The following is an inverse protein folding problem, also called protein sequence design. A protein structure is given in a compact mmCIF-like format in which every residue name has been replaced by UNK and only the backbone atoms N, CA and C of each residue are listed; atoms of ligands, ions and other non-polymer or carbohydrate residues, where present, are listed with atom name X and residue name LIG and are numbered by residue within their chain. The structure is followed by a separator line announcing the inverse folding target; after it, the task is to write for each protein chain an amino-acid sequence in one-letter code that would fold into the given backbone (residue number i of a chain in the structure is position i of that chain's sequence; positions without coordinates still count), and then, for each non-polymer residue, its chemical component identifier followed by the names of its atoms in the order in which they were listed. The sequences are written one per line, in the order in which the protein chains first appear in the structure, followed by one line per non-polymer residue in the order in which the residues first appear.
data_IF_851630429673
#
_entry.id   IF_851630429673
#
_cell.length_a   1.000
_cell.length_b   1.000
_cell.length_c   1.000
_cell.angle_alpha   90.00
_cell.angle_beta   90.00
_cell.angle_gamma   90.00
#
_symmetry.space_group_name_H-M   'P 1'
#
loop_
_entity.id
_entity.type
_entity.pdbx_description
1 polymer ?
#
# COMPACT_ATOMS: atom_id res chain seq x y z
N UNK A 1 19.18 15.23 -2.34
CA UNK A 1 18.39 14.12 -1.97
C UNK A 1 17.82 14.02 -3.21
N UNK A 2 16.96 12.65 -3.81
CA UNK A 2 16.46 12.78 -5.14
C UNK A 2 15.21 12.22 -4.66
N UNK A 3 14.22 13.53 -4.86
CA UNK A 3 12.76 13.55 -4.76
C UNK A 3 12.71 12.54 -5.84
N UNK A 4 13.19 11.38 -5.81
CA UNK A 4 11.77 10.50 -7.08
C UNK A 4 11.27 9.72 -6.15
N UNK A 5 9.74 9.87 -6.62
CA UNK A 5 8.08 8.97 -5.69
C UNK A 5 8.84 7.41 -6.34
N UNK A 6 8.71 7.12 -5.16
CA UNK A 6 9.01 5.65 -5.29
C UNK A 6 7.79 4.74 -5.58
N UNK A 7 8.33 3.76 -6.15
CA UNK A 7 6.95 2.91 -6.91
C UNK A 7 5.63 2.50 -5.44
N UNK A 8 6.49 2.89 -4.32
CA UNK A 8 5.17 2.91 -2.95
C UNK A 8 4.59 4.10 -2.79
N UNK A 9 5.01 4.98 -3.00
CA UNK A 9 4.43 6.68 -2.75
C UNK A 9 3.17 6.99 -4.08
N UNK A 10 3.90 6.34 -5.53
CA UNK A 10 3.11 6.94 -6.08
C UNK A 10 1.62 5.46 -5.94
N UNK A 11 1.78 4.65 -5.60
CA UNK A 11 0.63 3.62 -5.55
C UNK A 11 -0.01 4.25 -4.37
N UNK A 12 0.11 4.60 -3.57
CA UNK A 12 -0.29 5.31 -1.90
C UNK A 12 -1.45 6.68 -2.55
N UNK A 13 -0.41 7.49 -3.56
CA UNK A 13 -1.58 8.58 -4.17
C UNK A 13 -2.50 7.75 -5.04
N UNK A 14 -2.23 7.12 -5.70
CA UNK A 14 -3.33 6.71 -6.80
C UNK A 14 -4.78 6.09 -5.47
N UNK A 15 -4.34 5.60 -4.43
CA UNK A 15 -5.72 4.71 -3.28
C UNK A 15 -5.74 5.90 -2.98
N UNK A 16 -5.13 7.16 -2.30
CA UNK A 16 -5.72 8.41 -2.15
C UNK A 16 -7.07 8.96 -2.99
N UNK A 17 -6.57 9.54 -4.23
CA UNK A 17 -6.81 9.61 -5.31
C UNK A 17 -8.54 8.88 -5.29
N UNK A 18 -8.57 7.70 -5.82
CA UNK A 18 -9.52 6.74 -6.34
C UNK A 18 -10.37 6.19 -5.16
N UNK A 19 -10.02 6.06 -3.74
CA UNK A 19 -10.70 5.23 -2.45
C UNK A 19 -11.01 6.50 -1.85
N UNK A 20 -10.70 7.31 -1.54
CA UNK A 20 -10.93 8.72 -0.76
C UNK A 20 -11.21 9.77 -1.63
N UNK A 21 -10.63 10.44 -2.69
CA UNK A 21 -10.99 11.12 -3.23
C UNK A 21 -10.20 12.66 -2.78
N UNK A 22 -8.81 12.20 -2.35
CA UNK A 22 -8.30 13.08 -2.20
C UNK A 22 -7.21 13.17 -2.97
N UNK A 23 -6.83 14.24 -3.28
CA UNK A 23 -6.13 14.90 -4.25
C UNK A 23 -4.59 14.43 -4.26
N UNK A 24 -3.95 15.01 -3.08
CA UNK A 24 -2.62 14.72 -2.57
C UNK A 24 -2.53 14.24 -1.22
N UNK A 25 -1.69 13.86 -0.47
CA UNK A 25 -1.47 13.33 1.17
C UNK A 25 -0.40 14.76 1.68
N UNK A 26 0.02 15.23 0.71
CA UNK A 26 0.95 16.76 1.36
C UNK A 26 0.38 17.26 1.82
N UNK A 27 1.08 17.93 3.26
CA UNK A 27 0.25 18.74 4.15
C UNK A 27 0.52 20.02 3.73
N UNK A 28 -0.92 20.66 3.92
CA UNK A 28 -0.73 22.10 3.28
C UNK A 28 -0.96 22.96 4.44
N UNK A 29 -1.37 22.53 5.69
CA UNK A 29 -1.54 23.14 6.80
C UNK A 29 -3.04 24.60 6.74
N UNK A 30 -4.14 23.68 5.88
CA UNK A 30 -4.87 24.49 5.72
C UNK A 30 -5.95 23.66 5.73
N UNK A 31 -7.34 24.33 7.04
CA UNK A 31 -8.10 22.98 7.30
C UNK A 31 -8.90 22.05 5.88
N UNK A 32 -9.73 23.06 5.20
CA UNK A 32 -10.47 21.93 4.36
C UNK A 32 -9.15 21.75 3.19
N UNK A 33 -8.34 21.52 2.80
CA UNK A 33 -7.10 20.58 2.68
C UNK A 33 -6.83 19.36 3.32
N UNK A 34 -6.61 19.61 4.20
CA UNK A 34 -5.53 18.41 5.12
C UNK A 34 -6.99 17.94 6.18
N UNK A 35 -8.41 18.46 6.32
CA UNK A 35 -9.30 17.54 6.89
C UNK A 35 -10.54 16.97 6.13
N UNK A 36 -10.56 15.40 6.16
CA UNK A 36 -11.41 15.30 5.51
C UNK A 36 -12.74 14.41 6.62
N UNK A 37 -14.07 14.19 5.49
CA UNK A 37 -15.10 14.20 6.63
C UNK A 37 -15.25 12.76 5.42
N UNK A 38 -14.92 11.33 5.72
CA UNK A 38 -14.85 10.07 5.15
C UNK A 38 -15.71 9.23 5.30
N UNK A 39 -16.31 8.22 4.87
CA UNK A 39 -17.12 7.49 5.53
C UNK A 39 -16.24 6.21 5.58
N UNK A 40 -16.81 5.48 6.64
CA UNK A 40 -15.77 4.45 7.13
C UNK A 40 -15.48 2.72 6.18
N UNK A 41 -16.51 3.12 4.79
CA UNK A 41 -16.44 1.87 3.74
C UNK A 41 -15.19 2.40 2.87
N UNK A 42 -14.98 3.78 2.72
CA UNK A 42 -14.32 4.60 2.00
C UNK A 42 -12.56 3.99 2.48
N UNK A 43 -12.37 4.87 4.02
CA UNK A 43 -11.10 3.97 4.72
C UNK A 43 -10.93 2.57 4.15
N UNK A 44 -12.23 2.19 4.53
CA UNK A 44 -11.56 0.35 4.84
C UNK A 44 -11.47 -0.20 3.52
N UNK A 45 -12.02 0.18 2.35
CA UNK A 45 -11.59 0.20 0.95
C UNK A 45 -10.06 0.88 0.36
N UNK A 46 -9.77 1.81 0.95
CA UNK A 46 -8.56 2.10 0.86
C UNK A 46 -7.21 1.27 1.38
N UNK A 47 -7.51 1.05 2.47
CA UNK A 47 -6.48 0.13 3.61
C UNK A 47 -6.59 -1.36 2.50
N UNK A 48 -7.87 -1.98 1.72
CA UNK A 48 -8.01 -3.37 1.30
C UNK A 48 -7.08 -3.28 0.13
N UNK A 49 -7.41 -1.73 -0.26
CA UNK A 49 -6.36 -1.73 -1.53
C UNK A 49 -4.62 -1.47 -1.20
N UNK A 50 -4.48 -1.06 -0.03
CA UNK A 50 -2.76 -1.05 -0.23
C UNK A 50 -2.44 -2.01 0.52
N UNK A 51 -2.99 -2.89 1.03
CA UNK A 51 -2.97 -4.12 1.75
C UNK A 51 -2.47 -5.06 1.34
N UNK A 52 -3.11 -5.13 0.21
CA UNK A 52 -3.13 -5.55 -1.36
C UNK A 52 -1.91 -5.12 -2.20
N UNK A 53 -1.41 -3.98 -2.28
CA UNK A 53 -0.60 -3.77 -3.31
C UNK A 53 0.41 -3.72 -2.68
N UNK A 54 1.05 -3.87 -0.81
CA UNK A 54 1.70 -4.20 -0.14
C UNK A 54 2.26 -5.73 -0.51
N UNK A 55 1.56 -6.21 -0.56
CA UNK A 55 1.28 -7.69 -0.92
C UNK A 55 2.09 -8.42 -2.21
N UNK A 56 1.39 -8.02 -2.74
CA UNK A 56 2.01 -7.84 -4.09
C UNK A 56 3.24 -7.59 -5.10
N UNK A 57 3.69 -6.04 -4.14
CA UNK A 57 4.97 -6.00 -4.01
C UNK A 57 6.09 -6.60 -3.23
N UNK A 58 5.71 -7.47 -2.85
CA UNK A 58 6.62 -8.16 -1.94
C UNK A 58 7.36 -9.23 -3.07
N UNK A 59 8.58 -9.52 -3.48
CA UNK A 59 9.68 -10.69 -4.22
C UNK A 59 8.98 -11.96 -3.84
N UNK A 60 8.96 -13.00 -5.05
CA UNK A 60 8.86 -14.34 -4.17
C UNK A 60 9.90 -14.33 -3.90
N UNK A 61 9.75 -15.06 -2.77
CA UNK A 61 11.28 -15.89 -1.99
C UNK A 61 10.74 -17.32 -2.01
N UNK A 62 12.04 -17.89 -3.01
CA UNK A 62 12.51 -19.46 -3.68
C UNK A 62 12.79 -20.25 -2.05
N UNK A 63 12.17 -21.44 -1.49
CA UNK A 63 12.37 -21.60 -0.70
C UNK A 63 11.98 -23.52 -0.62
N UNK A 64 12.47 -24.04 -0.01
CA UNK A 64 12.39 -25.98 0.01
C UNK A 64 11.39 -25.71 0.93
N UNK A 65 9.81 -26.82 0.58
CA UNK A 65 9.07 -27.43 1.12
C UNK A 65 9.50 -28.20 2.25
N UNK A 66 9.50 -28.28 3.91
CA UNK A 66 9.91 -29.04 4.64
C UNK A 66 9.03 -30.19 4.19
N UNK A 67 8.34 -30.64 4.11
CA UNK A 67 7.36 -31.61 3.92
C UNK A 67 7.58 -32.52 2.80
N UNK A 68 8.12 -32.10 1.73
CA UNK A 68 8.21 -32.98 0.15
C UNK A 68 9.72 -32.65 -0.53
N UNK A 69 10.48 -31.73 0.42
CA UNK A 69 11.63 -31.02 -0.40
C UNK A 69 11.23 -30.34 -1.92
N UNK A 70 10.36 -30.22 -2.70
CA UNK A 70 10.47 -29.19 -3.64
C UNK A 70 10.15 -27.73 -3.56
N UNK A 71 10.90 -27.16 -4.39
CA UNK A 71 11.08 -25.77 -4.64
C UNK A 71 9.90 -25.24 -4.79
N UNK A 72 9.84 -24.31 -3.98
CA UNK A 72 8.13 -23.36 -4.11
C UNK A 72 8.25 -21.90 -3.80
N UNK A 73 7.40 -21.51 -4.77
CA UNK A 73 7.51 -20.22 -3.97
C UNK A 73 6.73 -19.24 -3.50
N UNK A 74 7.09 -18.82 -2.48
CA UNK A 74 6.40 -18.16 -1.22
C UNK A 74 6.39 -16.59 -1.51
N UNK A 75 5.44 -16.02 -1.36
CA UNK A 75 5.33 -14.20 -1.45
C UNK A 75 5.03 -13.79 0.23
N UNK A 76 5.92 -13.55 1.13
CA UNK A 76 5.63 -13.33 2.22
C UNK A 76 4.99 -12.12 2.54
N UNK A 77 4.04 -11.93 3.77
CA UNK A 77 3.25 -10.93 3.77
C UNK A 77 4.58 -9.99 4.59
N UNK A 78 5.01 -8.65 4.27
CA UNK A 78 5.68 -7.44 4.67
C UNK A 78 5.88 -7.93 6.21
N UNK A 79 6.39 -8.18 7.07
CA UNK A 79 6.38 -7.73 8.28
C UNK A 79 5.77 -6.38 8.80
N UNK A 80 4.78 -6.27 9.64
CA UNK A 80 4.61 -4.65 9.85
C UNK A 80 5.04 -4.01 10.80
N UNK A 81 6.20 -4.12 10.85
CA UNK A 81 7.81 -3.26 11.40
C UNK A 81 7.52 -1.67 11.22
#
# INVERSE_FOLDING_TARGET
MSNDPTTRDTTIERIARKALGIETLETRHTDGLDFHDLAVWTIKDALEHAYEAGRKAAPPTRVTCPACRRDIEIRPIPPLT
#
